data_IF_535630882347
#
_entry.id   IF_535630882347
#
_cell.length_a   1.000
_cell.length_b   1.000
_cell.length_c   1.000
_cell.angle_alpha   90.00
_cell.angle_beta   90.00
_cell.angle_gamma   90.00
#
_symmetry.space_group_name_H-M   'P 1'
#
loop_
_entity.id
_entity.type
_entity.pdbx_description
1 polymer ?
#
# COMPACT_ATOMS: atom_id res chain seq x y z
N UNK A 1 29.19 -10.81 22.53
CA UNK A 1 28.55 -9.48 23.00
C UNK A 1 26.99 -9.16 22.28
N UNK A 2 26.26 -9.57 23.97
CA UNK A 2 24.52 -10.01 23.64
C UNK A 2 24.19 -8.85 23.42
N UNK A 3 22.98 -8.63 22.51
CA UNK A 3 22.17 -7.90 21.87
C UNK A 3 20.88 -8.08 22.46
N UNK A 4 20.41 -8.06 24.20
CA UNK A 4 19.52 -8.18 24.54
C UNK A 4 18.26 -6.95 23.74
N UNK A 5 18.03 -8.04 22.95
CA UNK A 5 16.74 -7.11 22.16
C UNK A 5 15.24 -7.53 23.23
N UNK A 6 15.08 -7.43 24.23
CA UNK A 6 14.76 -7.21 24.99
C UNK A 6 13.74 -5.76 25.18
N UNK A 7 13.58 -4.75 24.47
CA UNK A 7 13.89 -3.35 24.39
C UNK A 7 11.96 -3.32 24.54
N UNK A 8 11.34 -2.74 25.57
CA UNK A 8 10.42 -1.91 25.54
C UNK A 8 10.00 -1.67 24.22
N UNK A 9 8.36 -2.10 23.98
CA UNK A 9 7.65 -1.38 22.63
C UNK A 9 8.02 -0.29 22.57
N UNK A 10 8.08 0.48 21.54
CA UNK A 10 8.14 1.67 20.80
C UNK A 10 6.47 2.34 21.33
N UNK A 11 6.50 3.60 22.00
CA UNK A 11 5.01 4.07 23.01
C UNK A 11 3.99 3.94 21.89
N UNK A 12 3.98 4.19 20.47
CA UNK A 12 2.71 4.71 19.72
C UNK A 12 2.49 2.96 19.29
N UNK A 13 3.74 2.06 19.29
CA UNK A 13 3.14 0.69 19.17
C UNK A 13 2.76 0.21 20.01
N UNK A 14 2.79 0.33 21.33
CA UNK A 14 2.16 -0.50 22.70
C UNK A 14 0.63 0.21 22.48
N UNK A 15 0.55 1.49 22.62
CA UNK A 15 -0.70 2.52 21.98
C UNK A 15 -1.65 1.95 21.11
N UNK A 16 -1.00 1.89 20.10
CA UNK A 16 -1.79 0.77 18.78
C UNK A 16 -2.57 -0.38 19.04
N UNK A 17 -1.42 -1.27 20.40
CA UNK A 17 -2.34 -2.60 20.38
C UNK A 17 -3.16 -2.62 21.61
N UNK A 18 -3.55 -1.06 22.50
CA UNK A 18 -4.31 -0.87 23.47
C UNK A 18 -3.49 -1.43 24.38
N UNK A 19 -2.00 -1.69 24.65
CA UNK A 19 -1.25 -2.21 25.59
C UNK A 19 -0.98 -1.30 26.18
N UNK A 20 -1.15 0.15 26.30
CA UNK A 20 -0.86 1.29 27.52
C UNK A 20 -1.97 1.60 27.42
N UNK A 21 -2.02 1.79 28.97
CA UNK A 21 -3.56 2.19 29.74
C UNK A 21 -3.43 3.63 29.57
N UNK A 22 -5.07 3.74 28.88
CA UNK A 22 -5.59 5.09 28.63
C UNK A 22 -5.55 5.85 29.71
N UNK A 23 -5.21 7.14 29.64
CA UNK A 23 -5.29 8.34 31.13
C UNK A 23 -6.92 8.24 31.76
N UNK A 24 -6.97 7.79 32.72
CA UNK A 24 -8.33 6.87 33.37
C UNK A 24 -9.63 7.39 33.08
N UNK A 25 -10.72 6.80 33.56
CA UNK A 25 -11.94 7.41 33.29
C UNK A 25 -12.55 8.95 33.85
N UNK A 26 -12.17 9.90 32.69
CA UNK A 26 -12.67 11.32 32.96
C UNK A 26 -13.45 11.50 31.61
N UNK A 27 -13.77 12.98 31.07
CA UNK A 27 -14.87 13.35 29.87
C UNK A 27 -14.13 12.89 28.99
N UNK A 28 -14.26 12.04 27.40
CA UNK A 28 -13.78 11.85 26.49
C UNK A 28 -12.86 13.01 26.34
N UNK A 29 -11.32 13.01 26.46
CA UNK A 29 -10.10 13.70 25.90
C UNK A 29 -10.65 14.15 24.62
N UNK A 30 -10.61 15.81 24.44
CA UNK A 30 -10.77 16.67 23.36
C UNK A 30 -9.93 15.79 22.29
N UNK A 31 -8.68 15.11 22.44
CA UNK A 31 -7.39 15.07 21.80
C UNK A 31 -7.13 13.51 22.05
N UNK A 32 -7.61 12.11 20.83
CA UNK A 32 -7.03 10.85 20.90
C UNK A 32 -5.85 10.62 20.07
N UNK A 33 -5.30 9.43 19.95
CA UNK A 33 -4.46 9.14 18.95
C UNK A 33 -4.81 9.13 17.70
N UNK A 34 -6.33 8.34 17.84
CA UNK A 34 -7.59 8.06 16.43
C UNK A 34 -7.75 9.62 16.03
N UNK A 35 -7.90 10.72 16.76
CA UNK A 35 -8.05 11.61 16.11
C UNK A 35 -6.84 12.54 15.36
N UNK A 36 -5.88 12.40 16.53
CA UNK A 36 -4.75 12.52 15.48
C UNK A 36 -4.11 12.42 14.17
N UNK A 37 -4.03 10.78 13.88
CA UNK A 37 -4.04 9.93 12.78
C UNK A 37 -5.02 10.44 11.46
N UNK A 38 -5.86 10.53 11.95
CA UNK A 38 -6.84 10.84 10.99
C UNK A 38 -7.22 11.79 10.62
N UNK A 39 -6.31 13.04 10.90
CA UNK A 39 -6.43 14.77 11.10
C UNK A 39 -4.86 14.63 10.10
N UNK A 40 -4.18 13.71 10.29
CA UNK A 40 -2.85 13.94 9.74
C UNK A 40 -3.20 13.01 8.14
N UNK A 41 -3.93 11.96 8.11
CA UNK A 41 -4.37 11.45 6.73
C UNK A 41 -5.22 11.81 6.05
N UNK A 42 -6.44 13.04 6.50
CA UNK A 42 -7.06 13.89 6.05
C UNK A 42 -5.72 15.12 5.29
N UNK A 43 -4.82 15.34 5.85
CA UNK A 43 -4.34 16.17 5.75
C UNK A 43 -3.78 15.43 3.93
N UNK A 44 -3.06 14.47 4.45
CA UNK A 44 -2.06 13.43 3.37
C UNK A 44 -3.09 13.42 2.09
N UNK A 45 -4.00 12.98 2.19
CA UNK A 45 -5.00 13.01 1.32
C UNK A 45 -5.86 14.02 0.37
N UNK A 46 -5.76 15.71 0.86
CA UNK A 46 -5.72 16.49 0.58
C UNK A 46 -4.39 17.39 -0.49
N UNK A 47 -3.86 17.66 0.18
CA UNK A 47 -2.46 17.79 0.15
C UNK A 47 -1.14 17.42 -0.19
N UNK A 48 -1.17 15.74 -0.14
CA UNK A 48 -0.17 15.14 -0.12
C UNK A 48 0.33 14.65 1.34
N UNK A 49 1.38 14.42 1.12
CA UNK A 49 2.15 13.43 2.04
C UNK A 49 3.05 14.55 2.46
N UNK A 50 3.78 15.43 1.73
CA UNK A 50 4.48 16.11 2.14
C UNK A 50 4.16 17.38 3.33
N UNK A 51 2.45 17.85 2.97
CA UNK A 51 1.92 18.83 3.59
C UNK A 51 1.60 18.17 5.51
N UNK A 52 1.87 17.28 5.62
CA UNK A 52 1.67 16.45 7.09
C UNK A 52 3.08 17.38 8.20
N UNK A 53 2.20 17.69 8.76
CA UNK A 53 3.59 18.34 10.07
C UNK A 53 2.50 18.18 11.42
N UNK A 54 3.97 17.94 12.75
CA UNK A 54 3.11 18.41 13.23
C UNK A 54 2.40 19.59 14.08
N UNK A 55 2.91 20.36 13.80
CA UNK A 55 1.72 22.50 13.22
C UNK A 55 1.14 22.24 12.83
N UNK A 56 0.59 21.37 11.73
CA UNK A 56 -0.46 21.47 11.04
C UNK A 56 -1.71 20.22 11.18
N UNK A 57 -1.21 19.41 12.00
CA UNK A 57 -2.18 18.40 12.75
C UNK A 57 -2.75 18.86 13.97
N UNK A 58 -2.01 20.02 14.31
CA UNK A 58 -2.40 20.44 15.56
C UNK A 58 -3.50 21.66 15.08
N UNK A 59 -2.73 22.57 14.23
CA UNK A 59 -4.11 23.21 14.06
C UNK A 59 -5.44 22.83 13.45
N UNK A 60 -5.45 21.77 12.89
CA UNK A 60 -7.08 20.90 12.14
C UNK A 60 -7.01 20.89 13.08
N UNK A 61 -6.97 20.12 14.13
CA UNK A 61 -7.18 19.45 15.73
C UNK A 61 -7.58 20.66 16.74
N UNK A 62 -7.49 21.94 16.27
CA UNK A 62 -7.85 23.48 17.44
C UNK A 62 -6.49 22.48 18.41
N UNK A 63 -5.81 22.17 18.40
CA UNK A 63 -4.51 21.67 19.56
C UNK A 63 -3.04 22.39 19.65
N UNK A 64 -2.56 22.08 20.74
CA UNK A 64 -0.98 22.81 20.38
C UNK A 64 -0.65 21.78 20.34
N UNK A 65 0.93 21.90 19.31
CA UNK A 65 1.82 20.88 19.00
C UNK A 65 2.23 20.04 20.27
N UNK A 66 2.41 20.47 21.27
CA UNK A 66 2.95 20.28 22.73
C UNK A 66 1.91 19.04 22.94
N UNK A 67 0.96 19.27 22.97
CA UNK A 67 -0.25 18.29 23.18
C UNK A 67 -0.32 16.45 22.31
N UNK A 68 0.37 16.80 20.92
CA UNK A 68 0.46 15.75 20.29
C UNK A 68 1.16 14.96 20.92
N UNK A 69 2.71 16.18 21.25
CA UNK A 69 3.63 14.98 21.16
C UNK A 69 4.11 14.20 22.74
N UNK A 70 2.32 14.28 23.42
CA UNK A 70 2.36 13.27 24.66
C UNK A 70 1.68 12.23 23.78
N UNK A 71 1.47 12.07 22.71
CA UNK A 71 0.53 10.99 21.96
C UNK A 71 1.59 10.37 20.70
N UNK A 72 2.67 10.94 19.98
CA UNK A 72 3.05 10.52 19.49
C UNK A 72 4.60 11.49 19.35
N UNK A 73 5.85 10.41 19.67
CA UNK A 73 7.20 11.54 19.67
C UNK A 73 8.05 11.72 18.95
N UNK A 74 7.48 11.63 17.58
CA UNK A 74 7.82 12.40 16.34
C UNK A 74 6.90 12.24 15.23
N UNK A 75 7.80 12.96 13.69
CA UNK A 75 6.68 12.66 12.54
C UNK A 75 6.86 11.64 12.12
N UNK A 76 7.92 10.57 12.12
CA UNK A 76 8.22 9.25 11.97
C UNK A 76 7.40 8.27 12.40
N UNK A 77 6.84 8.54 13.41
CA UNK A 77 5.83 7.76 14.32
C UNK A 77 4.79 7.77 13.96
N UNK A 78 4.26 8.96 13.88
CA UNK A 78 2.92 9.69 13.05
C UNK A 78 2.72 8.77 11.46
N UNK A 79 3.93 9.01 10.68
CA UNK A 79 3.43 8.17 9.64
C UNK A 79 2.95 6.81 9.49
N UNK A 80 4.24 6.24 10.36
CA UNK A 80 3.93 4.97 10.32
C UNK A 80 2.38 4.54 11.01
N UNK A 81 1.70 5.64 11.93
CA UNK A 81 0.71 5.04 12.34
C UNK A 81 -0.25 5.42 11.70
N UNK A 82 -0.09 6.33 10.87
CA UNK A 82 -1.21 6.78 9.51
C UNK A 82 -1.22 5.94 8.34
N UNK A 83 0.25 4.95 8.00
CA UNK A 83 -0.02 3.76 7.24
C UNK A 83 -0.73 2.45 7.53
N UNK A 84 -0.69 2.20 9.07
CA UNK A 84 -1.22 1.28 9.63
C UNK A 84 -2.96 1.36 9.51
N UNK A 85 -3.45 2.73 9.89
CA UNK A 85 -4.95 3.28 9.89
C UNK A 85 -5.40 3.55 8.72
N UNK A 86 -4.48 3.27 7.37
CA UNK A 86 -4.89 3.73 6.18
C UNK A 86 -4.83 2.14 5.50
N UNK A 87 -4.20 1.34 5.88
CA UNK A 87 -4.65 -0.25 5.52
C UNK A 87 -6.24 -0.69 5.64
N UNK A 88 -6.17 -0.46 7.21
CA UNK A 88 -7.83 -0.81 8.22
C UNK A 88 -7.81 -2.23 8.08
N UNK A 89 -8.88 -2.76 8.57
CA UNK A 89 -8.86 -4.14 8.53
C UNK A 89 -8.51 -5.18 7.09
N UNK A 90 -7.72 -6.29 6.53
CA UNK A 90 -8.26 -6.92 5.53
C UNK A 90 -9.52 -7.77 5.52
N UNK A 91 -9.92 -7.97 4.19
CA UNK A 91 -10.93 -8.70 3.74
C UNK A 91 -11.30 -9.70 4.61
N UNK A 92 -12.15 -9.71 5.32
CA UNK A 92 -13.03 -11.09 5.53
C UNK A 92 -12.77 -12.40 5.33
N UNK A 93 -12.47 -13.82 5.58
CA UNK A 93 -12.62 -14.69 4.98
C UNK A 93 -13.72 -15.03 4.05
N UNK A 94 -13.95 -15.86 3.44
CA UNK A 94 -15.25 -16.49 2.76
C UNK A 94 -15.23 -18.03 3.05
N UNK A 95 -16.33 -18.64 3.90
CA UNK A 95 -16.09 -20.03 3.98
C UNK A 95 -16.04 -20.92 3.04
N UNK A 96 -15.17 -21.97 2.82
CA UNK A 96 -15.18 -23.15 1.76
C UNK A 96 -14.19 -21.99 0.89
N UNK A 97 -13.46 -21.15 0.53
CA UNK A 97 -12.56 -20.34 -0.35
C UNK A 97 -11.45 -21.30 -0.62
N UNK A 98 -10.75 -21.57 -1.70
CA UNK A 98 -9.43 -22.14 -1.53
C UNK A 98 -8.82 -20.97 -1.80
N UNK A 99 -7.55 -21.36 -1.88
CA UNK A 99 -6.23 -20.70 -1.65
C UNK A 99 -6.26 -19.57 -2.93
N UNK A 100 -6.38 -19.80 -4.07
CA UNK A 100 -6.62 -18.85 -5.07
C UNK A 100 -7.73 -17.49 -5.62
N UNK A 101 -9.05 -17.73 -5.10
CA UNK A 101 -9.50 -16.87 -5.25
C UNK A 101 -9.62 -16.03 -3.66
N UNK A 102 -8.87 -16.56 -2.50
CA UNK A 102 -8.97 -16.04 -1.42
C UNK A 102 -7.37 -14.70 -1.30
N UNK A 103 -6.49 -15.80 -1.85
CA UNK A 103 -5.36 -14.95 -2.63
C UNK A 103 -5.63 -13.62 -3.10
N UNK A 104 -6.41 -14.16 -4.25
CA UNK A 104 -6.49 -12.57 -5.28
C UNK A 104 -7.66 -12.02 -4.79
N UNK A 105 -8.42 -12.10 -3.91
CA UNK A 105 -9.36 -11.13 -3.23
C UNK A 105 -8.57 -9.89 -2.20
N UNK A 106 -7.54 -10.78 -1.46
CA UNK A 106 -6.51 -10.10 -0.61
C UNK A 106 -5.55 -9.18 -1.50
N UNK A 107 -4.88 -9.41 -2.83
CA UNK A 107 -4.42 -8.51 -3.95
C UNK A 107 -5.30 -7.36 -4.20
N UNK A 108 -6.37 -7.93 -4.77
CA UNK A 108 -7.74 -6.71 -5.14
C UNK A 108 -7.94 -5.65 -3.68
N UNK A 109 -8.17 -6.09 -2.57
CA UNK A 109 -8.36 -4.89 -1.46
C UNK A 109 -6.98 -4.94 -1.21
N UNK A 110 -6.35 -5.21 -1.01
CA UNK A 110 -5.12 -4.40 -0.94
C UNK A 110 -4.92 -2.97 -2.24
N UNK A 111 -4.77 -3.46 -3.52
CA UNK A 111 -4.65 -2.65 -4.23
C UNK A 111 -6.06 -1.38 -4.32
N UNK A 112 -7.19 -1.90 -3.69
CA UNK A 112 -8.00 -0.81 -3.67
C UNK A 112 -8.04 0.17 -2.17
N UNK A 113 -7.43 -0.65 -1.61
CA UNK A 113 -6.51 0.53 -0.29
C UNK A 113 -5.75 1.38 -0.50
N UNK A 114 -4.28 1.03 -1.69
CA UNK A 114 -3.44 2.08 -2.21
C UNK A 114 -4.11 3.36 -2.71
N UNK A 115 -4.91 2.54 -3.88
CA UNK A 115 -6.01 3.28 -4.52
C UNK A 115 -6.88 4.50 -3.71
N UNK A 116 -7.26 3.99 -2.69
CA UNK A 116 -7.83 5.05 -1.75
C UNK A 116 -6.85 6.09 -1.27
N UNK A 117 -5.68 5.46 -0.78
CA UNK A 117 -4.57 6.66 -0.02
C UNK A 117 -3.19 6.24 -0.85
N UNK A 118 -3.07 6.94 -1.87
CA UNK A 118 -2.12 7.00 -3.04
C UNK A 118 -0.69 7.45 -2.32
N UNK A 119 -1.06 7.90 -1.42
CA UNK A 119 0.37 8.96 -0.76
C UNK A 119 1.31 7.32 -0.01
N UNK A 120 -0.03 6.66 0.54
CA UNK A 120 0.38 5.08 1.26
C UNK A 120 2.19 5.06 0.64
N UNK A 121 2.13 4.26 -1.03
CA UNK A 121 2.87 3.88 -1.69
C UNK A 121 4.32 5.13 -2.09
N UNK A 122 4.24 5.75 -1.07
CA UNK A 122 5.29 7.12 -1.49
C UNK A 122 6.13 6.53 0.10
N UNK A 123 5.87 6.14 0.95
CA UNK A 123 6.67 6.08 2.20
C UNK A 123 7.29 4.72 1.80
N UNK A 124 8.38 4.52 1.90
CA UNK A 124 9.36 3.40 2.16
C UNK A 124 8.55 2.69 3.15
N UNK A 125 9.42 0.69 2.58
CA UNK A 125 8.72 0.45 3.85
C UNK A 125 10.58 0.18 4.41
N UNK A 126 10.40 -0.14 5.82
CA UNK A 126 11.07 0.56 6.86
C UNK A 126 11.49 -0.67 7.68
N UNK A 127 10.53 -1.68 7.53
CA UNK A 127 10.84 -3.12 8.51
C UNK A 127 9.80 -3.62 8.00
N UNK A 128 9.90 -5.08 9.03
CA UNK A 128 8.44 -5.85 9.16
C UNK A 128 7.04 -5.15 9.58
N UNK A 129 6.26 -6.03 9.58
CA UNK A 129 4.99 -5.42 9.98
C UNK A 129 4.48 -5.90 11.52
N UNK A 130 4.76 -4.42 12.22
CA UNK A 130 4.89 -4.95 13.52
C UNK A 130 3.20 -3.75 14.39
N UNK A 131 2.56 -3.14 13.55
CA UNK A 131 1.57 -2.40 13.90
C UNK A 131 0.35 -3.53 13.43
N UNK A 132 -0.82 -3.50 14.19
CA UNK A 132 -2.34 -4.19 14.41
C UNK A 132 -2.54 -4.39 12.58
N UNK A 133 -2.83 -3.42 11.92
CA UNK A 133 -3.59 -3.85 10.32
C UNK A 133 -2.23 -4.37 9.88
N UNK A 134 -1.21 -4.04 10.29
CA UNK A 134 0.01 -4.52 8.96
C UNK A 134 0.14 -6.07 9.40
N UNK A 135 0.24 -6.39 10.75
CA UNK A 135 0.13 -8.08 11.32
C UNK A 135 -1.21 -8.47 10.76
N UNK A 136 -2.07 -7.98 10.60
CA UNK A 136 -3.78 -7.97 10.26
C UNK A 136 -3.62 -8.98 8.81
N UNK A 137 -3.25 -8.36 7.86
CA UNK A 137 -3.18 -8.10 6.71
C UNK A 137 -2.09 -8.59 6.15
N UNK A 138 -0.81 -9.39 7.30
CA UNK A 138 0.07 -10.17 6.77
C UNK A 138 -0.22 -11.36 7.32
N UNK A 139 -1.55 -12.17 8.50
CA UNK A 139 -1.95 -12.80 8.80
C UNK A 139 -2.71 -13.43 8.16
N UNK A 140 -3.72 -12.25 7.46
CA UNK A 140 -5.00 -13.03 6.57
C UNK A 140 -4.20 -13.23 5.22
N UNK A 141 -3.30 -12.40 4.72
CA UNK A 141 -2.37 -13.22 3.55
C UNK A 141 -2.11 -14.66 3.74
N UNK A 142 -1.22 -15.04 4.83
CA UNK A 142 -0.98 -16.41 4.97
C UNK A 142 -2.16 -17.22 4.98
N UNK A 143 -3.30 -17.39 5.97
CA UNK A 143 -4.41 -17.88 6.01
C UNK A 143 -5.11 -17.98 4.34
N UNK A 144 -4.53 -16.96 3.52
CA UNK A 144 -5.58 -17.29 2.48
C UNK A 144 -4.41 -18.47 1.78
N UNK A 145 -3.60 -19.11 2.45
CA UNK A 145 -2.31 -19.95 1.65
C UNK A 145 -2.99 -20.95 2.56
N UNK A 146 -3.58 -21.09 3.37
CA UNK A 146 -3.76 -22.59 4.39
C UNK A 146 -3.82 -23.93 3.42
N UNK A 147 -4.38 -24.09 2.78
CA UNK A 147 -5.57 -25.77 2.06
C UNK A 147 -4.48 -25.53 0.87
N UNK A 148 -3.34 -24.53 0.72
CA UNK A 148 -2.42 -25.06 -0.68
C UNK A 148 -1.14 -25.74 -0.95
N UNK A 149 -1.13 -26.68 0.82
CA UNK A 149 0.23 -27.12 0.71
C UNK A 149 1.80 -26.87 0.97
N UNK A 150 1.40 -25.55 0.71
CA UNK A 150 2.74 -24.51 0.70
C UNK A 150 3.60 -25.20 2.37
N UNK A 151 4.80 -24.89 2.50
CA UNK A 151 5.30 -24.45 3.55
C UNK A 151 5.21 -23.02 4.05
N UNK A 152 5.56 -23.20 5.66
CA UNK A 152 5.03 -21.76 6.04
C UNK A 152 6.32 -20.64 5.34
N UNK A 153 7.53 -20.86 4.84
CA UNK A 153 8.61 -19.96 4.23
C UNK A 153 8.01 -19.36 3.14
N UNK A 154 7.37 -20.74 2.36
CA UNK A 154 7.22 -20.74 1.51
C UNK A 154 5.74 -19.72 1.32
N UNK A 155 4.72 -20.03 1.80
CA UNK A 155 3.67 -18.33 2.49
C UNK A 155 4.11 -17.48 2.26
N UNK A 156 4.85 -17.42 2.94
CA UNK A 156 5.85 -16.21 3.36
C UNK A 156 6.42 -15.25 1.88
N UNK A 157 7.23 -16.08 1.40
CA UNK A 157 7.32 -15.60 -0.06
C UNK A 157 6.70 -15.45 -1.05
N UNK A 158 5.57 -15.94 -0.65
CA UNK A 158 4.16 -15.73 -2.06
C UNK A 158 3.31 -14.25 -1.57
N UNK A 159 3.62 -14.11 0.09
CA UNK A 159 2.88 -12.73 0.28
C UNK A 159 3.92 -11.71 0.10
N UNK A 160 5.08 -12.11 0.13
CA UNK A 160 5.80 -10.62 -0.05
C UNK A 160 6.03 -10.50 -2.18
N UNK A 161 6.00 -11.25 -3.03
CA UNK A 161 5.76 -11.41 -3.76
C UNK A 161 4.72 -11.21 -4.80
N UNK A 162 3.51 -11.41 -4.12
CA UNK A 162 2.11 -10.40 -4.33
C UNK A 162 2.11 -8.98 -3.75
N UNK A 163 1.96 -8.91 -2.67
CA UNK A 163 1.99 -7.47 -2.64
C UNK A 163 3.15 -6.53 -2.69
N UNK A 164 4.18 -6.95 -3.31
CA UNK A 164 5.20 -6.53 -4.15
C UNK A 164 4.82 -6.04 -5.43
N UNK A 165 4.19 -7.41 -6.12
CA UNK A 165 3.54 -6.74 -7.49
C UNK A 165 2.27 -5.59 -7.31
N UNK A 166 1.48 -5.66 -6.36
CA UNK A 166 0.33 -4.71 -5.57
C UNK A 166 0.90 -2.87 -6.05
N UNK A 167 1.96 -3.35 -4.94
CA UNK A 167 2.78 -2.34 -4.32
C UNK A 167 3.43 -1.47 -5.80
N UNK A 168 4.30 -2.11 -6.75
CA UNK A 168 4.70 -1.79 -7.41
C UNK A 168 4.10 -0.73 -8.34
N UNK A 169 2.80 -1.69 -8.63
CA UNK A 169 1.82 -1.18 -10.29
C UNK A 169 1.20 -0.25 -9.27
N UNK A 170 0.70 -0.17 -7.93
CA UNK A 170 0.13 1.29 -7.65
C UNK A 170 0.93 2.21 -7.37
N UNK A 171 2.32 2.26 -7.15
CA UNK A 171 3.94 3.20 -7.02
C UNK A 171 3.32 3.58 -8.78
N UNK A 172 3.54 3.26 -9.82
CA UNK A 172 3.36 3.33 -11.19
C UNK A 172 2.30 4.64 -11.39
N UNK A 173 1.50 3.60 -11.14
CA UNK A 173 -0.34 4.67 -11.18
C UNK A 173 -0.49 5.80 -10.23
N UNK A 174 -0.05 6.27 -9.26
CA UNK A 174 0.17 6.94 -8.38
C UNK A 174 1.35 8.06 -9.31
N UNK A 175 3.00 7.72 -9.76
CA UNK A 175 3.44 8.14 -9.94
C UNK A 175 3.23 9.24 -11.70
N UNK A 176 2.45 8.40 -12.50
CA UNK A 176 1.73 8.88 -13.68
C UNK A 176 0.92 9.60 -13.63
N UNK A 177 0.31 8.97 -12.50
CA UNK A 177 -1.00 10.20 -12.27
C UNK A 177 -0.50 11.45 -11.50
N UNK A 178 0.41 11.50 -10.99
CA UNK A 178 1.11 12.76 -10.47
C UNK A 178 1.72 13.69 -11.61
N UNK A 179 2.22 12.78 -12.27
CA UNK A 179 3.04 14.00 -13.75
C UNK A 179 1.77 14.37 -14.50
N UNK A 180 0.76 13.47 -15.06
CA UNK A 180 -0.09 14.01 -15.62
C UNK A 180 -0.51 15.53 -14.78
N UNK A 181 -1.15 15.34 -13.68
CA UNK A 181 -1.85 16.66 -12.85
C UNK A 181 -0.96 18.06 -12.84
N UNK A 182 0.57 17.29 -12.83
CA UNK A 182 1.96 18.66 -13.32
C UNK A 182 1.44 19.20 -14.60
N UNK A 183 1.44 18.47 -15.25
CA UNK A 183 1.43 18.82 -16.77
C UNK A 183 0.44 19.69 -16.94
N UNK A 184 -0.78 19.97 -16.19
CA UNK A 184 -2.11 20.28 -16.80
C UNK A 184 -2.96 19.71 -18.46
N UNK A 185 -2.19 18.98 -18.80
CA UNK A 185 -2.26 18.08 -19.72
C UNK A 185 -3.82 17.22 -19.76
N UNK A 186 -4.72 16.85 -20.90
CA UNK A 186 -5.62 15.92 -20.38
C UNK A 186 -5.24 14.71 -20.57
N UNK A 187 -5.50 13.87 -19.59
CA UNK A 187 -4.64 12.46 -19.39
C UNK A 187 -4.80 11.79 -20.86
N UNK A 188 -5.91 11.76 -21.37
CA UNK A 188 -6.19 10.90 -22.81
C UNK A 188 -4.80 11.43 -23.76
N UNK A 189 -4.90 13.16 -24.12
CA UNK A 189 -3.86 13.47 -24.98
C UNK A 189 -2.80 13.25 -24.00
N UNK A 190 -2.15 12.96 -22.75
CA UNK A 190 -0.96 12.83 -22.18
C UNK A 190 -0.34 11.59 -22.16
N UNK A 191 -1.42 10.56 -22.70
CA UNK A 191 -0.99 9.43 -22.89
C UNK A 191 -0.98 9.00 -23.87
N UNK A 192 -1.63 9.30 -24.78
CA UNK A 192 -1.23 9.16 -26.60
C UNK A 192 -0.47 9.96 -27.08
N UNK A 193 0.25 11.12 -26.35
CA UNK A 193 1.73 11.74 -26.94
C UNK A 193 2.47 11.05 -26.74
N UNK A 194 2.74 10.02 -26.23
CA UNK A 194 3.79 9.02 -25.50
C UNK A 194 4.44 8.29 -26.82
N UNK A 195 3.47 7.36 -27.54
CA UNK A 195 4.02 6.83 -28.69
C UNK A 195 4.32 7.50 -29.68
N UNK A 196 3.76 8.66 -29.75
CA UNK A 196 4.23 9.40 -31.18
C UNK A 196 5.28 10.65 -30.65
N UNK A 197 5.80 10.76 -29.95
CA UNK A 197 7.06 11.16 -29.05
C UNK A 197 8.50 9.85 -29.25
N UNK A 198 8.23 8.73 -29.07
CA UNK A 198 8.83 7.58 -28.98
C UNK A 198 8.94 7.27 -30.60
N UNK A 199 8.01 7.39 -31.63
CA UNK A 199 8.09 6.90 -33.23
C UNK A 199 8.85 8.45 -33.66
N UNK A 200 9.16 9.51 -32.91
CA UNK A 200 9.93 10.41 -33.47
C UNK A 200 12.02 10.49 -33.09
N UNK A 201 11.97 9.75 -31.48
CA UNK A 201 13.23 9.72 -30.69
C UNK A 201 13.59 8.31 -31.34
N UNK A 202 13.06 7.27 -31.97
CA UNK A 202 13.58 5.94 -32.19
C UNK A 202 13.87 5.88 -33.82
N UNK A 203 14.60 5.21 -33.90
CA UNK A 203 14.96 4.39 -35.16
C UNK A 203 14.69 2.78 -35.21
N UNK A 204 13.87 2.41 -36.34
CA UNK A 204 13.41 1.12 -36.31
C UNK A 204 14.15 0.05 -36.36
N UNK A 205 15.18 0.36 -37.09
CA UNK A 205 16.26 -0.54 -37.51
C UNK A 205 17.27 -0.53 -36.20
N UNK A 206 17.34 0.15 -35.34
CA UNK A 206 18.09 -0.18 -34.14
C UNK A 206 16.88 -0.29 -33.09
N UNK A 207 16.33 -0.27 -33.10
CA UNK A 207 14.93 -0.68 -32.11
C UNK A 207 13.60 -1.48 -32.30
N UNK A 208 13.94 -2.25 -33.12
CA UNK A 208 12.70 -2.98 -33.91
C UNK A 208 11.12 -3.61 -33.18
N UNK A 209 11.80 -4.03 -31.75
CA UNK A 209 10.57 -4.41 -30.67
C UNK A 209 10.01 -3.17 -30.34
N UNK A 210 10.17 -2.35 -30.58
CA UNK A 210 9.56 -0.94 -29.71
C UNK A 210 9.17 -0.41 -31.12
N UNK A 211 9.73 -0.41 -31.86
CA UNK A 211 8.94 -0.08 -33.35
C UNK A 211 7.44 -1.15 -33.50
N UNK A 212 7.66 -2.20 -33.18
CA UNK A 212 6.46 -3.07 -33.31
C UNK A 212 5.71 -3.28 -32.74
N UNK A 213 5.58 -2.96 -31.21
CA UNK A 213 4.91 -2.01 -30.02
C UNK A 213 4.42 -0.93 -30.26
N UNK A 214 4.75 0.20 -30.65
CA UNK A 214 4.47 1.44 -31.06
C UNK A 214 3.20 0.96 -32.47
N UNK A 215 3.89 0.02 -33.03
CA UNK A 215 2.88 -0.08 -34.75
C UNK A 215 1.60 -1.16 -34.28
N UNK A 216 1.60 -1.49 -33.00
CA UNK A 216 0.19 -2.77 -32.11
C UNK A 216 -0.40 -1.62 -31.51
N UNK A 217 -0.36 -0.22 -31.56
CA UNK A 217 -1.92 0.90 -31.27
C UNK A 217 -1.69 0.23 -29.43
N UNK A 218 -0.95 -0.58 -28.79
CA UNK A 218 -0.97 -0.85 -27.31
C UNK A 218 -1.51 0.66 -26.74
N UNK A 219 -1.25 1.70 -26.99
CA UNK A 219 -1.28 3.00 -26.60
C UNK A 219 -2.91 3.75 -27.02
N UNK A 220 -3.41 2.97 -27.71
CA UNK A 220 -4.55 3.70 -28.04
C UNK A 220 -5.79 3.13 -28.05
N UNK A 221 -5.44 1.46 -27.12
CA UNK A 221 -6.57 1.10 -26.66
C UNK A 221 -7.04 1.34 -25.23
N UNK A 222 -8.06 1.81 -24.87
CA UNK A 222 -8.70 1.98 -23.56
C UNK A 222 -9.58 0.68 -23.13
N UNK A 223 -8.29 0.59 -22.58
CA UNK A 223 -8.70 -0.95 -21.80
C UNK A 223 -8.96 -0.75 -20.58
N UNK A 224 -9.91 -1.54 -19.65
CA UNK A 224 -10.17 -1.24 -18.53
C UNK A 224 -8.76 -0.79 -17.94
N UNK A 225 -9.25 0.15 -16.72
CA UNK A 225 -7.93 0.27 -15.82
C UNK A 225 -7.51 -0.95 -14.90
N UNK A 226 -8.23 -1.82 -14.64
CA UNK A 226 -8.16 -3.00 -14.15
C UNK A 226 -7.45 -4.30 -14.83
N UNK A 227 -7.24 -4.03 -16.00
CA UNK A 227 -6.80 -4.90 -17.31
C UNK A 227 -5.16 -5.36 -17.07
N UNK A 228 -4.29 -4.41 -16.32
CA UNK A 228 -2.91 -4.44 -16.41
C UNK A 228 -2.69 -5.42 -15.30
N UNK A 229 -3.82 -5.07 -14.24
CA UNK A 229 -3.43 -5.46 -12.48
C UNK A 229 -4.24 -7.26 -12.74
N UNK A 230 -4.99 -7.36 -13.26
CA UNK A 230 -5.75 -8.51 -13.56
C UNK A 230 -4.60 -9.69 -14.79
N UNK A 231 -4.38 -8.70 -15.26
CA UNK A 231 -3.13 -10.04 -16.47
C UNK A 231 -2.17 -10.25 -15.31
N UNK A 232 -1.38 -9.42 -14.47
CA UNK A 232 -0.09 -9.54 -13.85
C UNK A 232 -0.64 -10.59 -12.65
N UNK A 233 -1.75 -10.35 -12.14
CA UNK A 233 -2.20 -10.91 -10.91
C UNK A 233 -2.35 -12.70 -11.41
N UNK A 234 -3.24 -12.66 -12.24
CA UNK A 234 -3.32 -14.07 -12.99
C UNK A 234 -1.70 -14.64 -13.02
N UNK A 235 -1.09 -14.14 -14.25
CA UNK A 235 -0.10 -14.76 -14.07
C UNK A 235 0.98 -15.01 -13.31
N UNK A 236 0.58 -14.34 -12.02
CA UNK A 236 1.24 -15.14 -10.47
C UNK A 236 0.71 -16.02 -9.55
N UNK A 237 -0.70 -16.17 -9.78
CA UNK A 237 -1.04 -17.31 -9.50
C UNK A 237 -1.04 -18.25 -10.28
N UNK A 238 -1.15 -18.31 -11.92
CA UNK A 238 -0.99 -19.53 -13.03
C UNK A 238 0.66 -20.28 -12.35
N UNK A 239 1.54 -19.37 -12.04
CA UNK A 239 2.79 -19.65 -11.58
C UNK A 239 2.72 -20.17 -10.23
N UNK A 240 2.01 -19.97 -9.57
CA UNK A 240 1.61 -20.44 -7.94
C UNK A 240 0.76 -21.68 -7.92
N UNK A 241 -0.21 -22.06 -8.87
CA UNK A 241 -1.25 -23.30 -8.94
C UNK A 241 0.13 -24.38 -10.09
N UNK A 242 0.86 -24.14 -10.75
CA UNK A 242 2.01 -25.15 -11.22
C UNK A 242 2.96 -25.58 -9.73
N UNK A 243 3.29 -24.43 -8.81
CA UNK A 243 3.97 -24.91 -7.68
C UNK A 243 3.25 -25.88 -6.81
N UNK A 244 1.99 -24.99 -6.13
CA UNK A 244 1.00 -25.95 -5.57
C UNK A 244 0.64 -27.86 -6.15
N UNK A 245 0.07 -27.86 -7.10
CA UNK A 245 0.10 -29.21 -7.91
C UNK A 245 1.28 -30.29 -7.49
N UNK A 246 2.72 -29.20 -7.14
CA UNK A 246 3.92 -30.45 -7.38
C UNK A 246 3.97 -30.64 -5.41
N UNK A 247 3.02 -30.35 -4.43
CA UNK A 247 3.05 -30.55 -3.24
C UNK A 247 1.86 -31.12 -3.22
N UNK A 248 0.69 -31.31 -4.12
CA UNK A 248 -0.38 -32.47 -3.47
C UNK A 248 -0.20 -33.75 -4.78
#
# INVERSE_FOLDING_TARGET
MDHDHGGALPAAVAAAWGVRESPGKGPKPGLSLERIVGAAIRIASRDGLDAVSMSRVAADLGASTMSLYRYVSAKDELVKLMVDAAYGPPPAAEPGEGWRPALSRWAWAMRAGFQRHPWVVRIPISGLPILPNEVAWFERGLASLGDSGLEEAEKASVIMLVSGYVRTLATTEADVGAAIRASGADPDEWMAAYPRMLAKLTDPVRFPALAAFIAAGVFEVHDDPDDEFTFGLERILDGLDALVRTRT
#
